data_IF_111287300280
#
_entry.id   IF_111287300280
#
_cell.length_a   1.000
_cell.length_b   1.000
_cell.length_c   1.000
_cell.angle_alpha   90.00
_cell.angle_beta   90.00
_cell.angle_gamma   90.00
#
_symmetry.space_group_name_H-M   'P 1'
#
loop_
_entity.id
_entity.type
_entity.pdbx_description
1 polymer ?
#
# COMPACT_ATOMS: atom_id res chain seq x y z
N UNK A 1 -11.60 -8.59 -0.80
CA UNK A 1 -11.70 -8.53 -2.87
C UNK A 1 -10.60 -7.79 -3.48
N UNK A 2 -9.68 -8.16 -4.56
CA UNK A 2 -8.78 -7.25 -5.31
C UNK A 2 -9.92 -7.21 -6.20
N UNK A 3 -9.83 -5.61 -7.00
CA UNK A 3 -10.47 -5.75 -8.25
C UNK A 3 -9.90 -4.36 -9.47
N UNK A 4 -10.11 -4.57 -10.54
CA UNK A 4 -9.62 -3.42 -11.31
C UNK A 4 -10.67 -2.39 -11.74
N UNK A 5 -10.48 -1.26 -10.66
CA UNK A 5 -11.28 -0.18 -10.33
C UNK A 5 -12.21 0.32 -11.42
N UNK A 6 -11.41 0.34 -12.82
CA UNK A 6 -11.35 0.51 -13.96
C UNK A 6 -10.90 0.17 -14.94
N UNK A 7 -11.63 -0.24 -16.54
CA UNK A 7 -11.07 -1.17 -17.36
C UNK A 7 -10.49 0.07 -18.21
N UNK A 8 -10.56 1.02 -17.98
CA UNK A 8 -9.34 2.62 -18.97
C UNK A 8 -10.14 2.67 -20.28
N UNK A 9 -11.57 1.81 -20.80
CA UNK A 9 -12.01 2.32 -21.95
C UNK A 9 -13.35 2.61 -21.83
N UNK A 10 -13.58 3.53 -23.16
CA UNK A 10 -14.99 4.07 -23.11
C UNK A 10 -15.86 2.64 -23.14
N UNK A 11 -16.93 2.90 -22.32
CA UNK A 11 -17.81 2.20 -22.04
C UNK A 11 -17.83 0.69 -21.08
N UNK A 12 -16.39 0.71 -20.59
CA UNK A 12 -15.92 -0.41 -20.16
C UNK A 12 -16.33 -0.35 -18.41
N UNK A 13 -15.71 -1.08 -17.45
CA UNK A 13 -15.82 -0.77 -15.94
C UNK A 13 -15.36 0.49 -15.66
N UNK A 14 -16.04 1.43 -14.48
CA UNK A 14 -15.51 2.55 -14.33
C UNK A 14 -15.68 2.66 -12.32
N UNK A 15 -15.02 3.56 -11.98
CA UNK A 15 -14.87 3.69 -10.60
C UNK A 15 -16.21 3.93 -9.82
N UNK A 16 -17.01 4.58 -10.33
CA UNK A 16 -18.59 4.72 -10.19
C UNK A 16 -19.45 3.23 -10.13
N UNK A 17 -19.22 2.37 -10.53
CA UNK A 17 -19.46 1.17 -10.86
C UNK A 17 -18.95 0.27 -9.49
N UNK A 18 -17.74 0.25 -9.12
CA UNK A 18 -16.57 -0.40 -8.41
C UNK A 18 -17.29 0.58 -6.93
N UNK A 19 -17.41 1.81 -7.05
CA UNK A 19 -18.00 2.23 -5.31
C UNK A 19 -19.48 1.35 -5.03
N UNK A 20 -20.39 1.09 -6.20
CA UNK A 20 -21.56 0.67 -5.80
C UNK A 20 -21.14 -0.70 -5.41
N UNK A 21 -20.13 -1.95 -6.41
CA UNK A 21 -19.97 -3.01 -6.27
C UNK A 21 -19.29 -3.00 -4.72
N UNK A 22 -18.02 -2.19 -4.38
CA UNK A 22 -18.14 -1.84 -3.18
C UNK A 22 -18.83 -2.43 -1.55
N UNK A 23 -19.79 -1.34 -2.10
CA UNK A 23 -20.94 -1.24 -0.87
C UNK A 23 -21.88 -2.82 -0.88
N UNK A 24 -21.97 -3.27 -1.92
CA UNK A 24 -22.54 -4.71 -1.98
C UNK A 24 -21.55 -5.22 -1.24
N UNK A 25 -20.62 -5.68 -1.45
CA UNK A 25 -19.16 -6.63 -0.77
C UNK A 25 -19.35 -6.07 0.42
N UNK A 26 -19.78 -4.87 0.79
CA UNK A 26 -19.53 -4.82 2.46
C UNK A 26 -20.65 -4.87 2.81
N UNK A 27 -22.15 -5.02 2.45
CA UNK A 27 -22.94 -5.76 2.97
C UNK A 27 -22.95 -7.65 3.20
N UNK A 28 -22.44 -7.69 2.23
CA UNK A 28 -22.11 -9.54 2.75
C UNK A 28 -20.72 -9.56 3.20
N UNK A 29 -19.97 -8.60 4.06
CA UNK A 29 -19.07 -9.06 5.23
C UNK A 29 -17.90 -8.88 4.42
N UNK A 30 -17.63 -8.33 3.22
CA UNK A 30 -16.07 -8.35 3.08
C UNK A 30 -15.42 -7.15 3.99
N UNK A 31 -14.29 -7.88 4.33
CA UNK A 31 -13.45 -6.34 5.52
C UNK A 31 -12.80 -5.40 4.89
N UNK A 32 -12.60 -6.05 3.57
CA UNK A 32 -11.27 -4.68 2.77
C UNK A 32 -11.40 -5.26 0.93
N UNK A 33 -11.08 -3.82 0.54
CA UNK A 33 -11.30 -3.95 -1.06
C UNK A 33 -9.66 -3.49 -1.62
N UNK A 34 -9.09 -4.54 -1.91
CA UNK A 34 -7.55 -4.15 -3.40
C UNK A 34 -7.88 -3.47 -4.29
N UNK A 35 -7.20 -2.29 -4.58
CA UNK A 35 -7.82 -1.14 -5.46
C UNK A 35 -7.18 -1.23 -6.54
N UNK A 36 -6.72 -1.97 -7.33
CA UNK A 36 -5.85 -2.04 -8.60
C UNK A 36 -6.87 -1.23 -9.93
N UNK A 37 -6.44 -1.45 -11.31
CA UNK A 37 -7.03 -1.46 -12.58
C UNK A 37 -6.42 -1.95 -13.51
N UNK A 38 -7.14 -2.17 -14.83
CA UNK A 38 -7.27 -2.28 -15.85
C UNK A 38 -6.61 -3.60 -16.00
N UNK A 39 -6.23 -4.23 -17.19
CA UNK A 39 -5.88 -5.60 -17.47
C UNK A 39 -6.77 -6.31 -18.46
N UNK A 40 -8.04 -5.80 -18.62
CA UNK A 40 -9.01 -6.51 -19.25
C UNK A 40 -8.62 -6.30 -20.67
N UNK A 41 -8.23 -4.92 -21.51
CA UNK A 41 -8.01 -5.13 -22.69
C UNK A 41 -6.74 -4.43 -23.56
N UNK A 42 -5.89 -4.36 -24.55
CA UNK A 42 -5.04 -4.15 -24.83
C UNK A 42 -4.69 -2.43 -25.34
N UNK A 43 -5.88 -2.04 -25.64
CA UNK A 43 -6.29 -0.93 -25.84
C UNK A 43 -6.32 0.30 -24.63
N UNK A 44 -5.77 0.01 -23.71
CA UNK A 44 -5.94 1.01 -22.57
C UNK A 44 -5.10 1.74 -22.36
N UNK A 45 -5.68 3.26 -21.92
CA UNK A 45 -4.71 4.30 -22.05
C UNK A 45 -4.42 4.34 -20.49
N UNK A 46 -3.69 4.18 -20.02
CA UNK A 46 -3.29 4.12 -18.62
C UNK A 46 -2.01 5.10 -18.28
N UNK A 47 -2.68 6.24 -17.38
CA UNK A 47 -1.84 7.34 -16.76
C UNK A 47 -0.85 6.71 -15.31
N UNK A 48 0.03 6.13 -16.10
CA UNK A 48 0.89 5.59 -15.10
C UNK A 48 1.86 6.18 -14.64
N UNK A 49 1.74 6.18 -13.18
CA UNK A 49 3.25 7.29 -12.44
C UNK A 49 2.52 6.92 -10.52
N UNK A 50 3.84 7.64 -10.05
CA UNK A 50 4.01 7.21 -8.21
C UNK A 50 2.13 7.68 -7.91
N UNK A 51 1.50 6.69 -7.52
CA UNK A 51 0.05 6.11 -6.62
C UNK A 51 -0.86 6.62 -8.42
N UNK A 52 -0.69 5.89 -8.74
CA UNK A 52 -2.03 6.49 -10.17
C UNK A 52 -3.00 5.82 -9.73
N UNK A 53 -3.15 5.04 -8.63
CA UNK A 53 -4.75 4.16 -8.66
C UNK A 53 -5.04 4.57 -6.95
N UNK A 54 -4.30 5.57 -6.00
CA UNK A 54 -4.38 5.97 -4.78
C UNK A 54 -5.96 6.90 -4.57
N UNK A 55 -6.33 7.26 -5.91
CA UNK A 55 -7.83 7.97 -6.20
C UNK A 55 -8.79 7.16 -5.88
N UNK A 56 -8.46 5.44 -6.52
CA UNK A 56 -9.35 4.86 -6.65
C UNK A 56 -9.52 4.05 -4.97
N UNK A 57 -8.84 4.25 -4.07
CA UNK A 57 -9.11 3.51 -2.76
C UNK A 57 -9.39 4.86 -2.29
N UNK A 58 -9.11 5.90 -2.27
CA UNK A 58 -9.66 7.18 -1.52
C UNK A 58 -11.13 6.92 -1.96
N UNK A 59 -11.49 7.66 -3.37
CA UNK A 59 -12.70 7.23 -3.27
C UNK A 59 -13.84 6.66 -3.18
N UNK A 60 -13.20 5.03 -2.98
CA UNK A 60 -13.94 3.95 -2.38
C UNK A 60 -14.03 3.62 -0.98
N UNK A 61 -13.09 4.25 -0.33
CA UNK A 61 -13.11 4.53 1.06
C UNK A 61 -13.73 5.78 1.50
N UNK A 62 -14.07 6.91 0.64
CA UNK A 62 -15.25 7.91 1.06
C UNK A 62 -16.59 7.38 0.98
N UNK A 63 -16.87 6.73 -0.40
CA UNK A 63 -18.60 6.83 -0.46
C UNK A 63 -19.08 5.02 -0.82
N UNK A 64 -18.31 4.73 0.16
CA UNK A 64 -18.18 2.79 0.31
C UNK A 64 -18.40 2.64 2.00
N UNK A 65 -17.49 3.58 2.36
CA UNK A 65 -17.09 3.37 3.59
C UNK A 65 -16.56 1.38 3.88
N UNK A 66 -15.96 1.25 2.97
CA UNK A 66 -14.86 -0.47 3.38
C UNK A 66 -13.46 0.49 3.13
N UNK A 67 -12.91 -0.11 4.51
CA UNK A 67 -11.31 -0.40 4.22
C UNK A 67 -10.83 -0.89 3.07
N UNK A 68 -9.97 -0.26 2.58
CA UNK A 68 -9.07 0.27 0.96
C UNK A 68 -7.56 -0.05 1.69
N UNK A 69 -7.03 -1.05 0.27
CA UNK A 69 -5.67 -1.17 -0.04
C UNK A 69 -5.34 -0.19 -1.42
N UNK A 70 -4.67 0.77 -0.70
CA UNK A 70 -4.11 1.03 -2.10
C UNK A 70 -2.82 0.75 -2.44
N UNK A 71 -2.69 0.70 -4.24
CA UNK A 71 -1.53 0.15 -4.81
C UNK A 71 -1.26 0.91 -5.92
N UNK A 72 -0.10 0.63 -6.57
CA UNK A 72 0.21 1.17 -7.56
C UNK A 72 1.12 2.21 -7.59
N UNK A 73 2.42 2.04 -8.56
CA UNK A 73 4.03 2.88 -7.97
C UNK A 73 3.93 3.60 -6.68
N UNK A 74 3.90 2.83 -5.56
CA UNK A 74 4.33 2.45 -4.23
C UNK A 74 5.68 2.57 -3.96
N UNK A 75 6.58 3.38 -3.98
CA UNK A 75 8.10 2.88 -3.65
C UNK A 75 9.00 4.00 -2.28
N UNK A 76 7.93 4.93 -1.88
CA UNK A 76 9.27 5.01 -0.77
C UNK A 76 8.26 5.13 0.55
N UNK A 77 9.14 5.66 1.29
CA UNK A 77 7.94 5.44 2.97
C UNK A 77 7.61 6.50 3.00
N UNK A 78 8.22 7.68 3.06
CA UNK A 78 6.93 9.03 2.83
C UNK A 78 5.79 9.32 1.80
N UNK A 79 6.09 8.09 0.98
CA UNK A 79 4.78 8.06 0.03
C UNK A 79 4.06 7.49 0.54
N UNK A 80 4.40 6.18 0.80
CA UNK A 80 3.23 5.21 1.64
C UNK A 80 2.81 5.79 2.83
N UNK A 81 3.78 6.50 4.01
CA UNK A 81 3.46 7.48 4.68
C UNK A 81 1.95 8.32 4.51
N UNK A 82 2.67 9.21 3.53
CA UNK A 82 1.34 10.04 3.45
C UNK A 82 -0.31 9.34 2.83
N UNK A 83 -0.30 8.46 2.00
CA UNK A 83 -1.36 8.02 1.96
C UNK A 83 -2.18 7.83 3.03
N UNK A 84 -1.65 6.86 3.75
CA UNK A 84 -2.43 6.61 5.34
C UNK A 84 -2.55 7.83 6.18
N UNK A 85 -2.10 8.98 6.65
CA UNK A 85 -2.05 9.86 7.23
C UNK A 85 -3.00 10.93 6.67
N UNK A 86 -2.86 11.08 5.54
CA UNK A 86 -3.97 11.87 4.64
C UNK A 86 -5.20 11.30 4.55
N UNK A 87 -5.74 9.99 5.04
CA UNK A 87 -6.79 9.43 4.55
C UNK A 87 -6.89 8.54 3.89
N UNK A 88 -6.05 8.37 2.67
CA UNK A 88 -6.09 7.99 1.26
C UNK A 88 -6.63 6.57 1.39
N UNK A 89 -6.31 5.82 2.10
CA UNK A 89 -6.11 4.60 2.11
C UNK A 89 -6.20 4.22 3.65
N UNK A 90 -6.54 2.61 4.24
CA UNK A 90 -6.20 2.32 5.18
C UNK A 90 -4.96 1.43 5.57
N UNK A 91 -4.53 1.08 4.14
CA UNK A 91 -3.71 -0.07 4.25
C UNK A 91 -2.77 0.46 3.23
N UNK A 92 -1.36 0.21 2.38
CA UNK A 92 -0.60 0.37 1.41
C UNK A 92 -0.15 -1.06 0.81
N UNK A 93 -0.32 -1.60 -0.14
CA UNK A 93 0.54 -2.94 -0.76
C UNK A 93 1.57 -2.23 -2.02
N UNK A 94 2.53 -2.82 -1.50
CA UNK A 94 3.82 -2.37 -2.33
C UNK A 94 4.35 -3.81 -3.11
N UNK A 95 4.67 -4.14 -4.15
CA UNK A 95 4.89 -5.07 -5.36
C UNK A 95 6.57 -5.40 -5.75
N UNK A 96 6.71 -4.33 -6.76
CA UNK A 96 8.23 -4.84 -7.44
C UNK A 96 8.69 -3.86 -6.13
N UNK A 97 8.64 -2.89 -5.47
CA UNK A 97 9.62 -2.09 -4.16
C UNK A 97 10.11 -3.35 -3.05
N UNK A 98 8.93 -4.15 -2.54
CA UNK A 98 9.59 -5.26 -2.12
C UNK A 98 10.76 -5.97 -2.75
N UNK A 99 9.92 -6.64 -4.33
CA UNK A 99 11.11 -7.09 -5.27
C UNK A 99 12.50 -6.75 -5.48
N UNK A 100 12.58 -5.76 -5.56
CA UNK A 100 13.99 -4.64 -5.49
C UNK A 100 14.30 -4.53 -3.88
N UNK A 101 13.90 -4.31 -2.96
CA UNK A 101 14.25 -3.90 -1.64
C UNK A 101 13.65 -5.07 -0.72
N UNK A 102 13.87 -6.50 -0.12
CA UNK A 102 12.59 -7.20 0.24
C UNK A 102 13.44 -6.43 1.91
N UNK A 103 13.87 -5.55 2.41
CA UNK A 103 14.05 -5.34 3.88
C UNK A 103 12.90 -3.69 3.93
N UNK A 104 12.66 -3.62 2.31
CA UNK A 104 11.64 -2.01 2.59
C UNK A 104 11.18 -2.07 4.03
N UNK A 105 9.89 -2.37 4.46
CA UNK A 105 9.44 -2.30 5.64
C UNK A 105 10.69 -1.72 7.05
N UNK A 106 11.57 -2.39 6.91
CA UNK A 106 12.84 -1.87 7.60
C UNK A 106 13.66 -0.41 7.47
N UNK A 107 14.15 -0.20 5.96
CA UNK A 107 14.31 1.09 5.65
C UNK A 107 13.00 2.00 6.09
N UNK A 108 11.66 1.56 5.52
CA UNK A 108 10.84 3.06 5.74
C UNK A 108 10.49 3.21 7.03
N UNK A 109 10.67 1.63 8.06
CA UNK A 109 10.71 2.53 9.68
C UNK A 109 12.19 2.93 10.09
N UNK A 110 13.12 2.76 9.57
CA UNK A 110 14.18 3.87 9.81
C UNK A 110 13.86 5.13 9.15
N UNK A 111 13.73 5.43 8.38
CA UNK A 111 13.27 6.74 7.83
C UNK A 111 11.85 7.52 8.40
N UNK A 112 11.10 7.01 8.60
CA UNK A 112 9.52 7.11 9.65
C UNK A 112 10.04 6.97 11.23
N UNK A 113 11.27 6.79 11.70
CA UNK A 113 11.37 7.03 13.14
C UNK A 113 10.37 5.65 13.70
N UNK A 114 10.16 4.75 13.07
CA UNK A 114 9.39 3.59 13.70
C UNK A 114 10.05 2.52 13.96
N UNK A 115 9.76 1.38 14.90
CA UNK A 115 10.55 0.31 15.34
C UNK A 115 10.18 -0.78 14.75
N UNK A 116 10.51 -1.51 14.00
CA UNK A 116 9.96 -2.85 13.22
C UNK A 116 10.35 -4.36 13.90
N UNK A 117 9.29 -5.03 13.98
CA UNK A 117 9.53 -6.44 14.47
C UNK A 117 11.21 -6.85 13.99
N UNK A 118 11.64 -7.33 14.48
CA UNK A 118 13.08 -7.74 13.27
C UNK A 118 13.44 -9.40 14.58
N UNK A 119 13.76 -10.43 13.53
CA UNK A 119 14.45 -11.90 14.29
C UNK A 119 15.36 -11.65 14.79
N UNK A 120 15.70 -11.73 16.03
CA UNK A 120 16.62 -11.89 16.41
C UNK A 120 17.89 -11.88 16.43
N UNK A 121 17.59 -12.75 15.20
CA UNK A 121 19.28 -13.29 14.10
C UNK A 121 19.88 -11.91 13.16
N UNK A 122 19.13 -10.96 13.38
CA UNK A 122 19.47 -9.91 12.70
C UNK A 122 19.40 -8.63 13.44
N UNK A 123 19.02 -8.49 14.53
CA UNK A 123 19.58 -7.30 15.60
C UNK A 123 20.49 -6.75 15.44
N UNK A 124 21.59 -7.53 14.32
CA UNK A 124 23.13 -6.97 14.49
C UNK A 124 23.14 -6.35 13.07
N UNK A 125 22.39 -6.71 12.32
CA UNK A 125 22.88 -6.20 10.91
C UNK A 125 22.90 -4.78 10.50
N UNK A 126 22.37 -4.01 11.35
CA UNK A 126 22.64 -2.67 10.82
C UNK A 126 24.14 -2.36 11.87
N UNK A 127 24.51 -1.36 10.28
CA UNK A 127 25.73 -0.46 9.92
C UNK A 127 25.48 0.28 11.59
N UNK A 128 27.08 0.34 12.00
CA UNK A 128 27.17 0.93 13.58
C UNK A 128 27.10 2.71 13.28
N UNK A 129 27.02 3.16 11.91
CA UNK A 129 26.65 4.55 11.51
C UNK A 129 24.97 4.85 11.16
N UNK A 130 24.40 4.27 11.32
CA UNK A 130 22.86 4.46 11.32
C UNK A 130 22.33 4.88 12.46
N UNK A 131 20.86 5.68 12.77
CA UNK A 131 20.03 6.20 13.67
C UNK A 131 19.38 4.96 14.43
N UNK A 132 19.44 4.64 15.71
CA UNK A 132 18.64 3.55 16.46
C UNK A 132 17.03 3.17 16.09
N UNK A 133 16.83 2.45 15.76
CA UNK A 133 15.58 1.95 15.10
C UNK A 133 14.95 0.27 15.66
N UNK A 134 16.49 -0.69 15.59
CA UNK A 134 16.20 -1.84 16.24
C UNK A 134 15.95 -2.31 17.45
N UNK A 135 15.72 -1.03 18.22
CA UNK A 135 15.41 -1.99 19.39
C UNK A 135 16.98 -1.83 20.35
N UNK A 136 16.64 -2.27 21.61
CA UNK A 136 17.71 -2.29 22.97
C UNK A 136 18.63 -3.35 22.29
N UNK A 137 20.04 -2.71 21.97
CA UNK A 137 21.20 -3.76 22.55
C UNK A 137 20.80 -4.61 23.47
N UNK A 138 20.79 -5.74 23.19
CA UNK A 138 21.18 -6.57 24.43
C UNK A 138 22.49 -6.19 24.57
N UNK A 139 23.15 -5.43 25.69
CA UNK A 139 24.78 -5.76 26.22
C UNK A 139 24.89 -7.15 26.35
N UNK A 140 26.07 -7.96 25.50
CA UNK A 140 26.19 -8.65 25.95
C UNK A 140 27.37 -8.66 27.26
N UNK A 141 26.72 -8.76 28.49
CA UNK A 141 27.38 -8.94 29.82
C UNK A 141 28.80 -9.70 29.15
N UNK A 142 29.71 -9.41 29.47
CA UNK A 142 31.12 -9.90 29.53
C UNK A 142 31.33 -10.21 30.91
#
# INVERSE_FOLDING_TARGET
VRVSCTDWIEGGWDLSQTVVFARELKKLGCDWIDCSSGGLMKNQVIPVGPGYQVPFAERIRKDAGIITIAIGLITEAGQAERIIAEGKADMVALARGFLWDPRWAWHAAQELGATPRIPPQYLRARPAARADVLGERQRSRA
#
